data_IF_156757156167
#
_entry.id   IF_156757156167
#
_cell.length_a   1.000
_cell.length_b   1.000
_cell.length_c   1.000
_cell.angle_alpha   90.00
_cell.angle_beta   90.00
_cell.angle_gamma   90.00
#
_symmetry.space_group_name_H-M   'P 1'
#
loop_
_entity.id
_entity.type
_entity.pdbx_description
1 polymer ?
#
# COMPACT_ATOMS: atom_id res chain seq x y z
N UNK A 1 66.32 13.67 -40.48
CA UNK A 1 67.52 12.57 -39.28
C UNK A 1 67.76 13.60 -38.06
N UNK A 2 67.25 13.01 -37.51
CA UNK A 2 67.59 13.30 -35.61
C UNK A 2 66.33 12.44 -35.19
N UNK A 3 66.78 11.90 -33.68
CA UNK A 3 66.41 11.10 -32.67
C UNK A 3 65.40 12.12 -31.85
N UNK A 4 63.98 11.29 -31.39
CA UNK A 4 63.66 11.51 -30.04
C UNK A 4 62.20 10.64 -30.27
N UNK A 5 62.18 9.40 -29.02
CA UNK A 5 62.57 9.49 -27.42
C UNK A 5 61.63 8.36 -26.82
N UNK A 6 62.21 7.01 -27.10
CA UNK A 6 61.50 6.05 -25.98
C UNK A 6 59.66 6.44 -25.18
N UNK A 7 59.37 5.40 -24.74
CA UNK A 7 59.46 4.31 -23.46
C UNK A 7 58.91 2.64 -24.07
N UNK A 8 59.41 2.00 -23.79
CA UNK A 8 59.11 0.86 -23.33
C UNK A 8 57.82 0.61 -22.25
N UNK A 9 56.63 0.37 -22.36
CA UNK A 9 56.09 -0.21 -21.19
C UNK A 9 56.10 -2.32 -21.28
N UNK A 10 56.11 -2.72 -20.59
CA UNK A 10 56.53 -4.11 -19.75
C UNK A 10 54.75 -5.20 -19.40
N UNK A 11 54.25 -5.59 -20.78
CA UNK A 11 53.24 -6.37 -20.44
C UNK A 11 53.49 -7.59 -19.27
N UNK A 12 52.85 -7.51 -17.87
CA UNK A 12 52.49 -8.19 -16.77
C UNK A 12 51.46 -8.96 -17.05
N UNK A 13 51.25 -10.06 -17.60
CA UNK A 13 49.26 -10.72 -17.56
C UNK A 13 49.95 -11.41 -16.41
N UNK A 14 48.56 -11.14 -15.44
CA UNK A 14 47.98 -11.22 -14.31
C UNK A 14 47.54 -12.00 -14.24
N UNK A 15 47.54 -13.45 -13.99
CA UNK A 15 46.01 -14.60 -13.66
C UNK A 15 45.95 -14.76 -12.66
N UNK A 16 44.43 -14.20 -12.80
CA UNK A 16 44.07 -14.30 -11.08
C UNK A 16 43.63 -16.01 -10.92
N UNK A 17 44.26 -15.75 -9.60
CA UNK A 17 44.26 -17.04 -8.85
C UNK A 17 42.70 -17.44 -8.19
N UNK A 18 42.40 -18.62 -8.55
CA UNK A 18 40.63 -19.42 -7.93
C UNK A 18 41.62 -18.95 -6.39
N UNK A 19 40.96 -18.21 -5.54
CA UNK A 19 40.48 -18.99 -3.96
C UNK A 19 39.75 -20.11 -3.93
N UNK A 20 39.90 -21.10 -2.92
CA UNK A 20 38.96 -21.88 -2.54
C UNK A 20 37.72 -21.68 -2.06
N UNK A 21 36.66 -21.80 -2.41
CA UNK A 21 35.50 -21.58 -1.81
C UNK A 21 35.40 -22.32 -0.42
N UNK A 22 35.56 -21.36 0.40
CA UNK A 22 35.11 -22.39 2.37
C UNK A 22 33.86 -22.65 1.80
N UNK A 23 34.33 -24.00 2.19
CA UNK A 23 32.99 -24.83 2.59
C UNK A 23 32.25 -24.38 3.75
N UNK A 24 31.03 -23.74 3.87
CA UNK A 24 30.72 -23.38 5.09
C UNK A 24 30.82 -24.55 5.92
N UNK A 25 31.00 -24.46 7.17
CA UNK A 25 30.78 -25.04 8.39
C UNK A 25 29.23 -25.97 8.82
N UNK A 26 29.62 -26.85 8.33
CA UNK A 26 28.18 -27.77 8.52
C UNK A 26 27.10 -27.46 10.17
N UNK A 27 27.69 -26.52 10.56
CA UNK A 27 26.56 -25.62 11.36
C UNK A 27 25.83 -24.41 10.90
N UNK A 28 26.72 -23.92 10.17
CA UNK A 28 26.13 -22.60 9.10
C UNK A 28 24.75 -23.15 8.37
N UNK A 29 25.37 -24.27 7.55
CA UNK A 29 24.51 -25.06 6.55
C UNK A 29 23.32 -25.52 7.53
N UNK A 30 23.34 -26.08 8.96
CA UNK A 30 22.04 -26.47 9.64
C UNK A 30 21.36 -25.41 10.29
N UNK A 31 21.75 -24.31 10.59
CA UNK A 31 21.48 -23.01 11.49
C UNK A 31 20.65 -22.65 10.08
N UNK A 32 20.98 -22.53 8.29
CA UNK A 32 20.62 -22.18 7.66
C UNK A 32 19.15 -23.15 6.90
N UNK A 33 19.52 -24.30 7.29
CA UNK A 33 18.18 -25.00 7.07
C UNK A 33 17.10 -25.24 7.95
N UNK A 34 17.26 -24.57 9.50
CA UNK A 34 16.23 -24.84 10.31
C UNK A 34 15.54 -23.51 10.07
N UNK A 35 16.34 -22.18 9.59
CA UNK A 35 15.66 -21.02 9.65
C UNK A 35 14.91 -21.46 8.05
N UNK A 36 15.41 -21.78 7.29
CA UNK A 36 14.56 -21.95 5.79
C UNK A 36 13.40 -23.06 6.26
N UNK A 37 13.82 -24.23 7.02
CA UNK A 37 12.56 -25.12 7.68
C UNK A 37 11.40 -24.08 8.65
N UNK A 38 12.16 -23.23 9.48
CA UNK A 38 11.05 -22.34 10.17
C UNK A 38 10.36 -21.71 9.71
N UNK A 39 10.73 -20.93 8.60
CA UNK A 39 10.20 -19.90 7.41
C UNK A 39 9.21 -20.97 6.64
N UNK A 40 9.47 -21.79 6.19
CA UNK A 40 8.55 -22.85 5.81
C UNK A 40 7.52 -23.81 6.27
N UNK A 41 7.71 -23.53 7.87
CA UNK A 41 6.90 -24.21 8.43
C UNK A 41 5.74 -22.78 8.69
N UNK A 42 6.02 -21.84 8.96
CA UNK A 42 5.76 -20.41 9.08
C UNK A 42 4.32 -20.04 8.02
N UNK A 43 4.85 -20.27 7.04
CA UNK A 43 4.26 -20.53 5.20
C UNK A 43 2.74 -21.56 5.05
N UNK A 44 3.15 -23.05 5.84
CA UNK A 44 2.45 -24.17 6.02
C UNK A 44 1.12 -23.88 6.04
N UNK A 45 0.98 -23.04 7.06
CA UNK A 45 -0.08 -22.58 7.60
C UNK A 45 -1.09 -21.87 7.09
N UNK A 46 -0.69 -21.13 6.30
CA UNK A 46 -1.79 -20.37 5.06
C UNK A 46 -2.32 -20.49 4.73
N UNK A 47 -3.69 -20.35 4.07
CA UNK A 47 -4.63 -20.63 3.12
C UNK A 47 -5.66 -19.43 2.87
N UNK A 48 -4.81 -19.68 1.39
CA UNK A 48 -5.72 -18.89 0.68
C UNK A 48 -7.18 -18.92 0.65
N UNK A 49 -8.18 -17.75 1.07
CA UNK A 49 -9.48 -17.48 1.13
C UNK A 49 -9.91 -16.49 0.17
N UNK A 50 -9.11 -15.66 -0.09
CA UNK A 50 -9.56 -14.66 -1.05
C UNK A 50 -8.81 -14.48 -2.38
N UNK A 51 -8.88 -14.48 -3.68
CA UNK A 51 -7.95 -14.01 -4.46
C UNK A 51 -8.90 -13.18 -5.58
N UNK A 52 -8.55 -12.51 -6.38
CA UNK A 52 -8.33 -11.52 -7.65
C UNK A 52 -7.16 -11.44 -8.43
N UNK A 53 -7.08 -12.43 -9.62
CA UNK A 53 -5.81 -12.62 -9.97
C UNK A 53 -6.02 -11.20 -11.44
N UNK A 54 -7.02 -10.80 -11.40
CA UNK A 54 -7.33 -9.53 -13.04
C UNK A 54 -7.22 -10.39 -14.18
N UNK A 55 -7.49 -11.48 -14.18
CA UNK A 55 -7.39 -11.81 -15.68
C UNK A 55 -8.01 -11.96 -16.69
N UNK A 56 -9.80 -11.31 -16.49
CA UNK A 56 -10.75 -11.18 -16.88
C UNK A 56 -10.90 -9.73 -17.49
N UNK A 57 -11.38 -9.68 -18.49
CA UNK A 57 -11.64 -8.61 -19.49
C UNK A 57 -12.44 -6.99 -18.56
N UNK A 58 -12.58 -7.41 -17.50
CA UNK A 58 -13.94 -6.26 -16.72
C UNK A 58 -13.49 -6.58 -15.40
N UNK A 59 -13.30 -5.17 -14.50
CA UNK A 59 -13.78 -5.63 -12.98
C UNK A 59 -14.30 -6.36 -12.59
N UNK A 60 -14.22 -7.49 -11.79
CA UNK A 60 -15.49 -8.56 -10.95
C UNK A 60 -16.28 -7.48 -10.09
N UNK A 61 -17.45 -7.77 -10.22
CA UNK A 61 -18.23 -6.60 -9.57
C UNK A 61 -18.68 -7.62 -8.12
N UNK A 62 -18.64 -9.06 -8.16
CA UNK A 62 -18.62 -9.83 -7.32
C UNK A 62 -17.45 -9.68 -5.85
N UNK A 63 -16.36 -9.19 -6.62
CA UNK A 63 -15.27 -8.67 -5.82
C UNK A 63 -15.14 -7.26 -5.44
N UNK A 64 -15.77 -6.54 -6.08
CA UNK A 64 -15.26 -5.10 -6.17
C UNK A 64 -16.14 -4.04 -6.46
N UNK A 65 -16.49 -2.89 -6.05
CA UNK A 65 -16.99 -1.60 -6.68
C UNK A 65 -16.34 -0.72 -6.71
N UNK A 66 -16.57 0.09 -7.83
CA UNK A 66 -15.98 0.94 -7.84
C UNK A 66 -16.64 2.60 -7.27
N UNK A 67 -15.74 3.52 -6.73
CA UNK A 67 -16.63 4.44 -6.04
C UNK A 67 -16.19 5.49 -6.94
N UNK A 68 -17.45 6.62 -6.51
CA UNK A 68 -18.16 7.62 -7.57
C UNK A 68 -18.16 8.94 -6.42
N UNK A 69 -17.25 9.78 -6.64
CA UNK A 69 -17.55 11.22 -5.47
C UNK A 69 -16.40 11.96 -6.02
N UNK A 70 -16.48 13.41 -5.44
CA UNK A 70 -14.93 14.17 -5.49
C UNK A 70 -15.22 14.75 -4.03
N UNK A 71 -14.99 14.16 -3.16
CA UNK A 71 -14.93 14.97 -1.57
C UNK A 71 -13.90 15.02 -1.07
N UNK A 72 -12.71 14.65 -1.79
CA UNK A 72 -11.64 14.92 -1.38
C UNK A 72 -10.86 14.21 0.03
N UNK A 73 -12.03 13.25 0.41
CA UNK A 73 -11.29 13.22 1.96
C UNK A 73 -11.37 13.97 2.91
N UNK A 74 -10.77 14.15 4.26
CA UNK A 74 -10.82 15.13 5.12
C UNK A 74 -9.07 15.20 4.70
N UNK A 75 -8.57 15.14 3.53
CA UNK A 75 -7.13 15.14 3.11
C UNK A 75 -7.06 16.44 1.96
N UNK A 76 -8.18 16.86 1.98
CA UNK A 76 -7.61 18.30 1.03
C UNK A 76 -7.40 17.29 -0.90
N UNK A 77 -7.55 16.32 -1.29
CA UNK A 77 -7.53 15.96 -2.22
C UNK A 77 -8.10 16.33 -3.44
N UNK A 78 -7.20 16.16 -4.79
CA UNK A 78 -7.79 17.09 -6.20
C UNK A 78 -8.64 16.35 -6.95
N UNK A 79 -8.57 14.89 -7.09
CA UNK A 79 -9.52 14.72 -7.93
C UNK A 79 -11.36 14.02 -7.26
N UNK A 80 -11.85 13.69 -8.46
CA UNK A 80 -12.87 13.12 -8.55
C UNK A 80 -12.58 11.76 -8.55
N UNK A 81 -12.93 10.75 -7.98
CA UNK A 81 -13.02 9.21 -8.10
C UNK A 81 -14.22 9.17 -8.81
N UNK A 82 -13.78 8.21 -10.14
CA UNK A 82 -14.75 7.56 -10.95
C UNK A 82 -14.46 6.11 -11.34
N UNK A 83 -16.23 5.19 -11.66
CA UNK A 83 -15.76 4.31 -11.72
C UNK A 83 -15.78 3.94 -13.68
N UNK A 84 -15.49 5.13 -13.67
CA UNK A 84 -15.39 5.06 -15.81
C UNK A 84 -14.47 4.09 -16.32
N UNK A 85 -14.28 3.72 -17.28
CA UNK A 85 -13.18 2.59 -17.95
C UNK A 85 -11.79 3.38 -18.37
N UNK A 86 -11.92 4.72 -18.46
CA UNK A 86 -11.08 5.88 -18.16
C UNK A 86 -10.18 5.89 -17.28
N UNK A 87 -10.64 5.49 -16.11
CA UNK A 87 -10.08 5.72 -14.41
C UNK A 87 -10.00 4.24 -13.86
N UNK A 88 -10.98 3.13 -14.50
CA UNK A 88 -11.17 1.87 -13.41
C UNK A 88 -10.91 0.77 -14.82
N UNK A 89 -10.16 -0.01 -15.15
CA UNK A 89 -10.37 -1.00 -16.24
C UNK A 89 -8.98 -2.25 -15.82
N UNK A 90 -9.35 -3.64 -16.28
CA UNK A 90 -8.82 -4.51 -15.80
C UNK A 90 -8.33 -5.04 -17.74
N UNK A 91 -7.44 -5.08 -17.97
CA UNK A 91 -6.68 -5.65 -19.09
C UNK A 91 -5.40 -6.42 -18.97
N UNK A 92 -4.66 -6.57 -19.70
CA UNK A 92 -3.55 -7.41 -19.73
C UNK A 92 -2.88 -8.46 -18.33
N UNK A 93 -4.38 -8.86 -18.01
CA UNK A 93 -3.91 -9.53 -16.87
C UNK A 93 -3.95 -8.54 -15.49
N UNK A 94 -4.27 -7.35 -15.27
CA UNK A 94 -3.91 -6.45 -13.89
C UNK A 94 -4.94 -5.30 -14.02
N UNK A 95 -5.67 -5.13 -13.01
CA UNK A 95 -6.54 -3.96 -12.72
C UNK A 95 -5.81 -2.39 -13.01
N UNK A 96 -6.10 -1.92 -13.68
CA UNK A 96 -5.45 -0.80 -14.02
C UNK A 96 -5.87 0.73 -13.48
N UNK A 97 -5.62 1.28 -12.21
CA UNK A 97 -6.09 2.42 -11.63
C UNK A 97 -5.51 3.74 -12.49
N UNK A 98 -6.14 4.48 -13.16
CA UNK A 98 -5.88 5.80 -14.09
C UNK A 98 -6.10 6.98 -13.67
N UNK A 99 -5.38 7.95 -13.10
CA UNK A 99 -5.51 9.00 -13.24
C UNK A 99 -5.00 9.73 -14.02
N UNK A 100 -6.32 11.07 -14.33
CA UNK A 100 -5.94 11.99 -15.43
C UNK A 100 -6.18 13.64 -15.12
N UNK A 101 -5.51 13.99 -15.51
CA UNK A 101 -5.47 15.94 -15.76
C UNK A 101 -6.56 15.97 -16.81
N UNK A 102 -7.92 16.49 -15.87
CA UNK A 102 -9.47 16.53 -16.92
C UNK A 102 -10.02 17.58 -16.18
N UNK A 103 -10.81 18.09 -16.51
CA UNK A 103 -12.08 18.81 -15.94
C UNK A 103 -12.96 17.57 -15.74
N UNK A 104 -13.46 17.51 -14.58
CA UNK A 104 -14.23 16.67 -14.15
C UNK A 104 -15.01 17.54 -12.82
N UNK A 105 -16.56 16.72 -13.04
CA UNK A 105 -17.44 16.88 -11.84
C UNK A 105 -18.25 15.74 -11.33
N UNK A 106 -18.71 15.87 -10.06
CA UNK A 106 -19.25 14.83 -9.39
C UNK A 106 -19.72 15.14 -7.81
N UNK A 107 -20.26 14.22 -7.38
CA UNK A 107 -21.05 14.75 -6.13
C UNK A 107 -19.33 14.99 -4.77
N UNK A 108 -19.50 16.23 -3.90
CA UNK A 108 -18.61 16.34 -3.30
C UNK A 108 -18.41 15.44 -1.70
N UNK A 109 -19.54 14.71 -1.89
CA UNK A 109 -19.23 13.66 -0.72
C UNK A 109 -19.83 11.72 -0.72
N UNK A 110 -18.89 10.79 -0.55
CA UNK A 110 -18.85 9.87 -0.65
C UNK A 110 -20.64 9.23 -0.57
N UNK A 111 -20.93 7.93 -0.98
CA UNK A 111 -22.33 7.57 -1.21
C UNK A 111 -22.89 7.53 0.10
N UNK A 112 -22.33 6.41 0.88
CA UNK A 112 -22.82 6.58 2.50
C UNK A 112 -23.09 7.87 3.27
N UNK A 113 -22.73 8.85 2.96
CA UNK A 113 -22.59 10.19 3.47
C UNK A 113 -23.94 11.01 3.15
N UNK A 114 -24.23 10.94 2.05
CA UNK A 114 -25.47 11.22 0.81
C UNK A 114 -26.52 11.31 1.90
N UNK A 115 -27.32 12.53 2.14
CA UNK A 115 -28.78 12.16 3.00
C UNK A 115 -28.11 12.46 4.80
N UNK A 116 -26.73 12.59 5.00
CA UNK A 116 -26.97 12.63 6.18
C UNK A 116 -26.92 13.81 7.30
N UNK A 117 -27.24 15.04 6.28
CA UNK A 117 -27.63 16.35 6.48
C UNK A 117 -28.33 17.29 5.79
N UNK A 118 -29.70 17.99 5.42
CA UNK A 118 -30.65 18.81 5.08
C UNK A 118 -29.54 20.08 4.04
N UNK A 119 -28.20 19.88 4.50
CA UNK A 119 -27.36 20.74 3.68
C UNK A 119 -26.53 20.14 2.35
N UNK A 120 -26.73 19.08 2.12
CA UNK A 120 -26.11 18.66 1.50
C UNK A 120 -27.40 17.40 0.56
N UNK A 121 -28.09 18.45 -0.76
CA UNK A 121 -28.57 17.60 -1.63
C UNK A 121 -28.10 16.91 -2.66
N UNK A 122 -28.49 15.32 -2.93
CA UNK A 122 -28.30 14.78 -4.08
C UNK A 122 -28.14 15.76 -5.56
N UNK A 123 -27.71 16.69 -5.61
CA UNK A 123 -27.66 17.75 -6.78
C UNK A 123 -26.47 18.61 -6.43
N UNK A 124 -25.67 18.54 -5.28
CA UNK A 124 -24.29 18.69 -5.40
C UNK A 124 -23.49 18.97 -6.13
N UNK A 125 -23.27 18.84 -7.03
CA UNK A 125 -21.69 18.71 -7.96
C UNK A 125 -20.53 19.60 -7.72
N UNK A 126 -19.55 19.19 -7.28
CA UNK A 126 -17.60 20.02 -7.81
C UNK A 126 -16.91 19.77 -8.86
N UNK A 127 -16.67 20.77 -9.29
CA UNK A 127 -15.49 20.41 -10.35
C UNK A 127 -14.44 20.36 -9.57
N UNK A 128 -13.53 19.55 -10.11
CA UNK A 128 -12.23 18.93 -10.06
C UNK A 128 -11.32 18.76 -11.08
N UNK A 129 -10.03 19.15 -11.31
CA UNK A 129 -9.44 19.08 -12.43
C UNK A 129 -8.38 17.88 -12.40
N UNK A 130 -8.72 16.39 -12.02
CA UNK A 130 -8.14 15.85 -11.97
C UNK A 130 -9.49 14.41 -11.81
N UNK A 131 -9.44 13.43 -12.63
CA UNK A 131 -10.12 12.45 -12.54
C UNK A 131 -8.93 11.02 -11.72
N UNK A 132 -9.92 9.97 -10.84
CA UNK A 132 -8.54 9.00 -10.85
C UNK A 132 -10.11 7.87 -10.54
N UNK A 133 -9.24 6.59 -10.37
CA UNK A 133 -10.27 5.51 -9.36
C UNK A 133 -9.77 5.51 -7.84
N UNK A 134 -10.75 4.80 -7.27
CA UNK A 134 -11.11 4.03 -6.31
C UNK A 134 -12.07 2.76 -5.97
N UNK A 135 -11.39 1.75 -5.47
CA UNK A 135 -12.53 0.34 -5.73
C UNK A 135 -12.21 -0.18 -4.04
N UNK A 136 -13.12 -0.37 -3.99
CA UNK A 136 -13.34 -1.18 -2.32
C UNK A 136 -14.08 -2.70 -2.75
N UNK A 137 -14.04 -3.09 -1.48
CA UNK A 137 -14.55 -4.99 -1.48
C UNK A 137 -15.90 -5.07 -0.21
N UNK A 138 -16.16 -3.21 0.35
CA UNK A 138 -17.09 -3.04 1.26
C UNK A 138 -18.31 -3.41 0.69
N UNK A 139 -18.73 -4.75 1.87
CA UNK A 139 -19.79 -5.36 1.81
C UNK A 139 -20.05 -6.47 0.25
N UNK A 140 -18.92 -7.17 0.00
CA UNK A 140 -18.63 -7.62 -0.54
C UNK A 140 -18.30 -8.62 -0.24
N UNK A 141 -16.71 -8.26 0.26
CA UNK A 141 -15.59 -9.25 1.21
C UNK A 141 -15.09 -8.41 2.42
N UNK A 142 -14.76 -8.94 3.79
CA UNK A 142 -14.10 -8.15 4.71
C UNK A 142 -13.36 -9.55 5.49
N UNK A 143 -12.02 -9.11 5.77
CA UNK A 143 -11.37 -9.93 6.61
C UNK A 143 -11.13 -9.65 7.87
N UNK A 144 -11.04 -10.44 8.65
CA UNK A 144 -10.48 -10.58 10.22
C UNK A 144 -9.42 -10.85 10.37
N UNK A 145 -7.99 -10.57 10.29
CA UNK A 145 -6.66 -11.31 11.08
C UNK A 145 -6.27 -11.99 8.89
N UNK A 146 -5.36 -12.00 9.18
CA UNK A 146 -4.48 -13.14 7.99
C UNK A 146 -3.23 -11.87 7.32
N UNK A 147 -3.04 -12.94 6.44
CA UNK A 147 -1.99 -11.89 5.62
C UNK A 147 -2.64 -11.39 4.30
N UNK A 148 -2.60 -10.03 3.92
CA UNK A 148 -2.79 -10.04 2.96
C UNK A 148 -1.66 -8.99 1.92
N UNK A 149 -1.46 -10.03 0.46
CA UNK A 149 -0.93 -9.40 -0.30
C UNK A 149 -1.18 -9.18 -1.37
N UNK A 150 -0.57 -7.58 -2.35
CA UNK A 150 -1.45 -6.84 -3.13
C UNK A 150 -0.01 -6.74 -4.11
N UNK A 151 0.18 -7.12 -5.20
CA UNK A 151 1.34 -7.07 -6.37
C UNK A 151 1.12 -5.91 -7.03
N UNK A 152 1.71 -4.72 -6.85
CA UNK A 152 1.49 -3.61 -7.67
C UNK A 152 2.65 -2.64 -8.32
N UNK A 153 2.71 -1.98 -9.71
CA UNK A 153 3.21 -1.17 -10.30
C UNK A 153 2.72 0.13 -9.88
N UNK A 154 3.44 0.93 -9.22
CA UNK A 154 2.98 2.56 -8.57
C UNK A 154 3.39 3.42 -9.59
N UNK A 155 2.73 4.63 -9.75
CA UNK A 155 3.26 5.84 -10.45
C UNK A 155 4.07 6.72 -9.75
N UNK A 156 4.64 7.22 -10.38
CA UNK A 156 6.19 8.37 -10.31
C UNK A 156 5.23 10.03 -10.42
N UNK A 157 5.50 10.78 -9.74
CA UNK A 157 5.27 12.05 -9.72
C UNK A 157 4.89 13.03 -8.40
N UNK A 158 5.18 14.26 -8.83
CA UNK A 158 4.75 15.17 -7.25
C UNK A 158 3.41 15.07 -7.17
N UNK A 159 3.00 14.91 -6.13
CA UNK A 159 1.27 15.11 -5.95
C UNK A 159 0.59 13.87 -6.62
N UNK A 160 1.16 12.94 -6.55
CA UNK A 160 0.61 11.84 -6.82
C UNK A 160 0.54 10.72 -5.53
N UNK A 161 -0.64 10.34 -4.59
CA UNK A 161 -0.62 9.15 -3.88
C UNK A 161 -1.36 7.99 -4.15
N UNK A 162 -1.14 6.93 -4.09
CA UNK A 162 -1.26 5.70 -4.77
C UNK A 162 -1.67 5.04 -3.02
N UNK A 163 -2.69 4.02 -2.78
CA UNK A 163 -2.86 3.47 -1.44
C UNK A 163 -3.20 1.95 -1.67
N UNK A 164 -2.57 1.19 -0.60
CA UNK A 164 -3.63 -0.12 -0.64
C UNK A 164 -3.63 -0.58 0.73
N UNK A 165 -4.79 -0.40 1.46
CA UNK A 165 -5.52 0.47 2.53
C UNK A 165 -6.61 -0.71 2.98
N UNK A 166 -7.13 -0.54 4.48
CA UNK A 166 -8.04 -1.53 4.45
C UNK A 166 -8.94 -0.24 5.53
N UNK A 167 -10.24 -0.51 5.82
CA UNK A 167 -11.53 0.38 6.86
C UNK A 167 -12.48 -1.23 7.23
N UNK A 168 -12.45 -0.96 8.81
CA UNK A 168 -13.58 -1.76 9.43
C UNK A 168 -15.14 -1.20 8.15
N UNK A 169 -15.65 -2.77 8.22
CA UNK A 169 -16.96 -2.82 7.35
C UNK A 169 -18.05 -2.33 8.33
N UNK A 170 -18.03 -2.39 9.79
CA UNK A 170 -18.71 -1.28 10.53
C UNK A 170 -17.81 -0.53 11.66
N UNK A 171 -18.66 0.32 11.73
CA UNK A 171 -17.92 1.44 12.74
C UNK A 171 -18.09 1.07 14.27
N UNK A 172 -18.25 -0.41 14.53
CA UNK A 172 -18.62 -0.99 16.25
C UNK A 172 -17.51 0.10 17.20
N UNK A 173 -16.56 0.45 16.89
CA UNK A 173 -16.02 1.64 18.29
C UNK A 173 -16.57 3.03 18.43
N UNK A 174 -16.96 3.25 17.03
CA UNK A 174 -17.28 4.69 16.70
C UNK A 174 -16.60 5.33 15.51
N UNK A 175 -16.81 6.37 14.62
CA UNK A 175 -16.25 6.91 13.39
C UNK A 175 -14.78 6.86 13.73
N UNK A 176 -14.27 6.85 12.31
CA UNK A 176 -13.05 7.12 12.27
C UNK A 176 -12.27 8.71 13.24
N UNK A 177 -10.75 7.87 13.70
CA UNK A 177 -10.52 6.97 13.32
C UNK A 177 -10.46 5.64 14.82
N UNK A 178 -12.43 5.98 15.45
CA UNK A 178 -11.78 4.84 16.53
C UNK A 178 -12.12 3.24 16.14
N UNK A 179 -12.44 3.18 15.02
CA UNK A 179 -13.05 1.92 14.40
C UNK A 179 -11.62 1.23 13.42
N UNK A 180 -10.78 2.10 13.19
CA UNK A 180 -9.12 1.97 13.03
C UNK A 180 -9.23 2.02 11.12
N UNK A 181 -7.83 1.79 10.98
CA UNK A 181 -7.44 1.96 9.19
C UNK A 181 -6.09 1.03 9.22
N UNK A 182 -6.10 0.78 8.23
CA UNK A 182 -4.95 -0.46 7.93
C UNK A 182 -4.54 -0.06 6.99
N UNK A 183 -3.04 0.47 6.72
CA UNK A 183 -2.77 0.88 5.58
C UNK A 183 -1.28 0.18 5.38
N UNK A 184 -1.85 -0.98 4.58
CA UNK A 184 -0.57 -2.27 3.64
C UNK A 184 0.38 -1.16 3.15
N UNK A 185 -0.08 -0.11 2.13
CA UNK A 185 0.92 0.80 1.46
C UNK A 185 0.29 2.01 1.54
N UNK A 186 0.86 3.14 1.78
CA UNK A 186 1.11 4.39 1.57
C UNK A 186 2.13 5.00 0.71
N UNK A 187 2.41 5.82 -0.34
CA UNK A 187 3.37 6.60 -0.88
C UNK A 187 3.14 7.89 -1.24
N UNK A 188 3.99 8.81 -0.92
CA UNK A 188 3.47 10.55 -1.74
C UNK A 188 4.87 10.42 -2.29
N UNK A 189 4.15 11.33 -3.35
CA UNK A 189 5.36 12.44 -4.46
C UNK A 189 6.57 10.94 -5.20
N UNK A 190 6.91 9.75 -4.99
CA UNK A 190 7.91 8.55 -5.40
C UNK A 190 8.32 9.35 -6.76
N UNK A 191 9.37 9.55 -6.91
CA UNK A 191 10.50 9.73 -7.87
C UNK A 191 10.23 11.50 -7.71
N UNK A 192 9.79 12.22 -6.75
CA UNK A 192 10.04 13.99 -6.95
C UNK A 192 11.66 14.52 -6.06
N UNK A 193 11.81 15.36 -5.67
CA UNK A 193 13.19 15.60 -5.11
C UNK A 193 13.06 15.54 -3.69
N UNK A 194 13.78 14.52 -3.32
CA UNK A 194 14.35 14.80 -1.68
C UNK A 194 15.45 14.59 -1.19
N UNK A 195 15.51 16.12 -0.16
CA UNK A 195 16.91 16.33 0.15
C UNK A 195 17.35 15.38 0.91
N UNK A 196 16.70 14.66 1.66
CA UNK A 196 17.01 13.47 3.08
C UNK A 196 16.81 11.93 2.13
N UNK A 197 16.60 12.02 0.99
CA UNK A 197 16.81 10.75 0.84
C UNK A 197 17.82 10.36 -0.33
N UNK A 198 18.14 9.06 0.03
CA UNK A 198 19.31 7.91 -0.26
C UNK A 198 18.93 8.52 -2.50
N UNK A 199 20.32 9.54 -3.09
CA UNK A 199 19.54 9.68 -4.71
C UNK A 199 19.14 10.89 -4.66
N UNK A 200 18.70 11.58 -3.61
CA UNK A 200 17.92 12.55 -3.68
C UNK A 200 16.67 12.70 -4.47
N UNK A 201 15.60 11.23 -4.51
CA UNK A 201 14.89 11.05 -5.13
C UNK A 201 13.80 10.42 -4.48
N UNK A 202 12.18 10.64 -3.77
CA UNK A 202 11.76 10.34 -3.12
C UNK A 202 11.51 8.68 -3.37
N UNK A 203 11.68 7.91 -2.27
CA UNK A 203 11.54 6.01 -2.67
C UNK A 203 11.36 5.76 -1.46
N UNK A 204 10.73 6.28 -0.59
CA UNK A 204 9.81 5.58 0.88
C UNK A 204 8.72 5.00 0.33
N UNK A 205 8.23 3.91 1.21
CA UNK A 205 7.27 3.55 1.85
C UNK A 205 6.84 3.45 3.23
N UNK A 206 5.30 3.57 3.10
CA UNK A 206 4.79 3.40 4.92
C UNK A 206 3.89 2.60 4.94
N UNK A 207 3.62 2.06 6.05
CA UNK A 207 2.71 0.95 6.77
C UNK A 207 2.56 1.25 7.79
N UNK A 208 1.12 2.03 7.85
CA UNK A 208 0.29 2.74 9.08
C UNK A 208 -0.77 1.72 9.97
N UNK A 209 -1.24 2.01 11.11
CA UNK A 209 -2.36 1.92 11.54
C UNK A 209 -3.05 3.12 12.53
N UNK A 210 -3.78 3.50 11.95
CA UNK A 210 -4.61 4.87 12.69
C UNK A 210 -5.54 4.19 13.71
N UNK A 211 -5.10 4.69 15.03
CA UNK A 211 -6.55 4.33 15.88
C UNK A 211 -6.59 5.17 16.65
N UNK A 212 -7.38 5.34 18.06
CA UNK A 212 -7.39 6.12 19.30
C UNK A 212 -6.83 5.51 20.75
N UNK A 213 -5.74 5.88 20.84
CA UNK A 213 -5.63 6.39 22.65
C UNK A 213 -5.38 7.25 23.31
N UNK A 214 -5.61 7.23 24.77
CA UNK A 214 -6.15 8.13 25.65
C UNK A 214 -6.82 9.18 24.96
N UNK A 215 -7.96 8.78 24.23
CA UNK A 215 -8.94 9.74 23.25
C UNK A 215 -8.00 10.66 22.10
N UNK A 216 -7.42 10.53 22.01
CA UNK A 216 -5.92 10.89 21.22
C UNK A 216 -5.80 10.54 19.74
N UNK A 217 -5.70 10.52 18.55
CA UNK A 217 -5.77 10.24 17.13
C UNK A 217 -3.96 9.70 17.08
N UNK A 218 -3.72 8.32 17.07
CA UNK A 218 -2.66 8.14 17.23
C UNK A 218 -2.32 7.07 15.85
N UNK A 219 -0.84 7.10 15.34
CA UNK A 219 -0.25 6.25 14.43
C UNK A 219 0.81 5.81 14.63
N UNK A 220 0.44 3.80 14.17
CA UNK A 220 1.58 2.98 14.30
C UNK A 220 2.12 2.96 13.21
N UNK A 221 3.35 3.19 12.81
CA UNK A 221 3.84 3.46 11.43
C UNK A 221 5.49 2.79 11.41
N UNK A 222 5.62 1.65 10.35
CA UNK A 222 6.81 0.92 9.53
C UNK A 222 7.23 2.02 8.50
N UNK A 223 8.08 2.45 8.10
CA UNK A 223 8.56 2.69 6.72
C UNK A 223 10.02 2.21 6.65
N UNK A 224 10.16 1.75 4.92
CA UNK A 224 11.27 1.37 4.73
C UNK A 224 11.38 2.47 3.04
N UNK A 225 12.64 2.02 2.66
CA UNK A 225 13.21 2.78 1.34
C UNK A 225 13.66 2.00 0.23
N UNK A 226 13.18 1.80 -1.26
CA UNK A 226 13.97 1.40 -2.30
C UNK A 226 15.08 1.87 -2.46
N UNK A 227 15.75 1.60 -3.22
CA UNK A 227 16.88 1.56 -3.75
C UNK A 227 17.12 3.43 -4.68
N UNK A 228 16.10 2.85 -5.57
CA UNK A 228 15.82 3.98 -6.14
C UNK A 228 14.14 4.41 -6.71
N UNK A 229 13.95 5.40 -7.16
CA UNK A 229 12.29 5.66 -7.77
C UNK A 229 11.94 4.54 -8.98
N UNK A 230 12.81 4.55 -9.68
CA UNK A 230 12.82 3.03 -10.79
C UNK A 230 12.86 1.78 -10.62
N UNK A 231 13.09 1.62 -9.24
CA UNK A 231 12.93 0.18 -8.72
C UNK A 231 11.37 0.37 -7.86
N UNK A 232 11.15 1.57 -7.14
CA UNK A 232 9.68 1.90 -6.54
C UNK A 232 8.66 2.22 -7.57
N UNK A 233 9.17 1.56 -8.78
CA UNK A 233 8.15 1.92 -9.77
C UNK A 233 8.14 0.51 -10.74
N UNK A 234 9.08 -0.03 -9.74
CA UNK A 234 8.43 -1.95 -10.58
C UNK A 234 7.82 -2.29 -9.94
N UNK A 235 7.68 -3.49 -10.41
CA UNK A 235 6.43 -4.60 -9.75
C UNK A 235 7.17 -5.07 -8.48
N UNK A 236 6.26 -5.27 -7.32
CA UNK A 236 6.30 -5.49 -5.50
C UNK A 236 5.27 -6.10 -5.21
N UNK A 237 5.61 -6.85 -4.15
CA UNK A 237 4.43 -7.05 -3.65
C UNK A 237 4.85 -6.66 -1.94
N UNK A 238 3.52 -5.90 -1.91
CA UNK A 238 3.03 -4.98 -0.66
C UNK A 238 2.02 -6.30 0.17
N UNK A 239 2.58 -6.53 1.35
CA UNK A 239 1.74 -7.20 2.23
C UNK A 239 1.63 -6.49 3.63
N UNK A 240 0.79 -7.52 4.12
CA UNK A 240 0.36 -6.93 5.66
C UNK A 240 0.35 -8.17 6.69
N UNK A 241 0.97 -8.91 7.25
CA UNK A 241 0.41 -9.84 8.39
C UNK A 241 -0.23 -9.52 9.76
N UNK A 242 -1.47 -9.66 9.90
CA UNK A 242 -2.03 -9.01 10.98
C UNK A 242 -2.85 -10.10 11.85
N UNK A 243 -2.87 -10.14 13.14
CA UNK A 243 -2.89 -10.86 14.40
C UNK A 243 -3.48 -10.49 15.01
N UNK A 244 -3.88 -10.88 16.47
CA UNK A 244 -4.41 -9.80 17.29
C UNK A 244 -3.49 -8.93 18.18
N UNK A 245 -3.55 -8.10 17.98
CA UNK A 245 -2.35 -6.67 18.42
C UNK A 245 -1.26 -7.29 17.88
N UNK A 246 -0.72 -7.48 16.88
CA UNK A 246 0.14 -7.66 15.64
C UNK A 246 0.16 -7.20 14.63
N UNK A 247 0.90 -6.60 13.90
CA UNK A 247 1.36 -6.14 12.42
C UNK A 247 2.70 -6.11 12.05
N UNK A 248 3.35 -6.44 10.67
CA UNK A 248 4.35 -6.63 10.28
C UNK A 248 3.80 -6.19 8.77
N UNK A 249 4.71 -5.65 8.39
CA UNK A 249 4.50 -5.45 6.65
C UNK A 249 5.49 -5.69 6.08
N UNK A 250 5.51 -6.57 4.90
CA UNK A 250 6.51 -6.50 3.85
C UNK A 250 6.59 -5.97 2.58
N UNK A 251 7.48 -5.78 1.81
CA UNK A 251 7.92 -5.60 0.38
C UNK A 251 8.74 -7.27 0.46
N UNK A 252 8.18 -7.50 -1.25
CA UNK A 252 8.66 -8.76 -1.99
C UNK A 252 8.81 -9.77 -0.68
N UNK A 253 8.13 -9.88 0.38
CA UNK A 253 8.52 -11.00 1.06
C UNK A 253 9.12 -10.83 2.39
N UNK A 254 9.98 -9.91 2.41
CA UNK A 254 10.93 -8.68 3.29
C UNK A 254 10.04 -8.04 4.15
N UNK A 255 10.18 -8.81 5.86
CA UNK A 255 9.31 -7.69 6.94
C UNK A 255 10.24 -6.77 6.88
N UNK A 256 9.75 -5.56 6.76
CA UNK A 256 10.31 -4.02 6.61
C UNK A 256 10.46 -3.43 8.12
N UNK A 257 8.94 -3.74 9.03
CA UNK A 257 8.66 -3.07 10.12
C UNK A 257 8.03 -3.92 10.86
N UNK A 258 6.94 -3.73 11.86
CA UNK A 258 6.60 -4.02 12.74
C UNK A 258 5.87 -3.42 14.05
N UNK A 259 4.62 -3.56 14.15
CA UNK A 259 4.14 -2.56 15.38
C UNK A 259 3.23 -3.44 16.45
N UNK A 260 3.53 -3.66 17.14
CA UNK A 260 3.23 -4.56 18.21
C UNK A 260 2.48 -4.12 19.42
N UNK A 261 1.14 -4.40 19.54
CA UNK A 261 0.22 -3.64 19.81
C UNK A 261 -0.39 -3.88 21.33
N UNK A 262 0.71 -4.12 21.96
CA UNK A 262 0.45 -5.29 23.09
C UNK A 262 -0.79 -4.77 24.39
N UNK A 263 -0.77 -3.38 24.23
CA UNK A 263 -1.66 -2.23 25.05
C UNK A 263 -2.71 -1.12 24.09
N UNK A 264 -2.96 -1.50 23.13
CA UNK A 264 -4.75 -0.68 22.68
C UNK A 264 -5.29 -1.23 23.50
N UNK A 265 -5.80 -0.56 24.68
CA UNK A 265 -7.02 -0.53 25.56
C UNK A 265 -7.40 0.60 25.50
N UNK A 266 -7.57 0.80 24.16
CA UNK A 266 -8.13 2.35 25.13
C UNK A 266 -8.52 2.96 23.35
N UNK A 267 -9.76 2.35 22.55
CA UNK A 267 -11.31 3.01 22.50
C UNK A 267 -12.06 3.72 23.95
N UNK A 268 -12.46 4.58 23.68
CA UNK A 268 -13.27 5.29 25.52
C UNK A 268 -14.55 4.15 25.03
N UNK A 269 -14.15 2.75 23.96
CA UNK A 269 -15.32 1.85 24.05
C UNK A 269 -14.53 0.72 25.09
N UNK A 270 -13.54 0.87 25.29
CA UNK A 270 -12.61 -0.44 26.10
C UNK A 270 -12.76 -0.67 27.84
N UNK A 271 -14.33 -1.34 27.90
CA UNK A 271 -14.71 -1.65 29.24
C UNK A 271 -14.88 -3.40 29.15
N UNK A 272 -14.47 -4.05 27.91
CA UNK A 272 -14.90 -5.63 27.71
C UNK A 272 -14.30 -6.74 27.77
N UNK A 273 -12.75 -6.39 28.00
CA UNK A 273 -11.38 -7.08 27.63
C UNK A 273 -11.15 -7.38 26.42
N UNK A 274 -11.60 -6.86 25.09
CA UNK A 274 -11.10 -6.71 23.88
C UNK A 274 -9.93 -6.64 23.53
N UNK A 275 -8.87 -7.42 23.71
CA UNK A 275 -7.94 -8.03 22.87
C UNK A 275 -7.63 -7.46 21.49
N UNK A 276 -6.72 -6.65 21.05
CA UNK A 276 -6.53 -6.12 19.88
C UNK A 276 -7.55 -5.11 18.85
N UNK A 277 -8.30 -4.83 20.03
CA UNK A 277 -9.10 -3.74 19.39
C UNK A 277 -8.52 -2.74 19.13
N UNK A 278 -9.18 -1.32 17.81
CA UNK A 278 -10.21 -1.61 17.22
C UNK A 278 -10.05 -2.47 15.89
N UNK A 279 -8.45 -3.05 15.95
CA UNK A 279 -8.56 -4.15 14.77
C UNK A 279 -8.96 -5.87 15.25
N UNK A 280 -9.83 -5.70 15.98
CA UNK A 280 -10.55 -7.27 16.06
C UNK A 280 -12.10 -7.13 15.67
N UNK A 281 -12.09 -6.66 14.54
CA UNK A 281 -13.34 -6.54 13.92
C UNK A 281 -12.76 -6.82 12.47
N UNK A 282 -13.86 -7.03 11.52
CA UNK A 282 -13.78 -7.25 9.56
C UNK A 282 -13.70 -5.69 9.13
N UNK A 283 -12.42 -5.96 8.07
CA UNK A 283 -11.66 -4.67 7.21
C UNK A 283 -12.02 -5.44 6.13
N UNK A 284 -12.30 -4.28 5.19
CA UNK A 284 -13.02 -4.38 3.76
C UNK A 284 -11.45 -3.55 3.26
N UNK A 285 -11.13 -4.13 1.75
CA UNK A 285 -10.21 -3.81 1.09
C UNK A 285 -10.11 -2.21 0.16
N UNK A 286 -9.43 -1.05 -0.06
CA UNK A 286 -9.21 0.07 -0.34
C UNK A 286 -8.23 -0.72 -1.44
N UNK A 287 -8.09 -0.09 -2.66
CA UNK A 287 -7.26 0.22 -4.16
C UNK A 287 -7.54 1.73 -4.56
N UNK A 288 -6.63 2.68 -4.22
CA UNK A 288 -7.16 4.14 -5.22
C UNK A 288 -5.54 4.67 -5.46
N UNK A 289 -5.68 5.92 -6.15
CA UNK A 289 -4.75 6.68 -6.60
C UNK A 289 -5.31 7.98 -6.30
N UNK A 290 -4.95 8.54 -5.23
CA UNK A 290 -5.28 10.05 -4.65
C UNK A 290 -4.00 11.22 -5.57
N UNK A 291 -4.66 12.49 -5.98
CA UNK A 291 -4.18 13.09 -6.69
C UNK A 291 -4.12 14.25 -5.64
N UNK A 292 -2.82 15.35 -4.94
CA UNK A 292 -2.66 16.30 -4.38
C UNK A 292 -3.19 15.99 -3.11
N UNK A 293 -3.77 16.99 -2.00
CA UNK A 293 -3.80 16.26 -0.13
C UNK A 293 -2.83 17.06 0.51
N UNK A 294 -3.05 17.44 1.53
CA UNK A 294 -2.07 17.74 2.46
C UNK A 294 -0.77 17.05 2.84
N UNK A 295 -0.86 16.13 2.57
CA UNK A 295 0.57 15.09 2.34
C UNK A 295 1.43 15.59 1.67
N UNK A 296 0.99 15.18 0.11
CA UNK A 296 2.02 15.05 -0.91
C UNK A 296 1.92 16.66 -1.57
N UNK A 297 1.16 17.45 -1.07
CA UNK A 297 1.27 18.96 -1.36
C UNK A 297 2.41 19.63 -0.35
N UNK A 298 2.65 19.16 0.99
CA UNK A 298 3.16 20.01 1.58
C UNK A 298 4.56 19.49 1.72
N UNK A 299 4.80 18.24 1.08
CA UNK A 299 6.32 17.68 0.82
C UNK A 299 6.90 17.88 -0.34
N UNK A 300 8.10 17.30 -0.31
CA UNK A 300 9.21 17.39 -1.60
C UNK A 300 9.08 19.01 -2.07
N UNK A 301 8.73 18.61 -3.56
CA UNK A 301 8.58 20.08 -4.06
C UNK A 301 7.28 21.18 -4.26
N UNK A 302 6.32 20.25 -3.75
CA UNK A 302 5.26 20.80 -2.79
C UNK A 302 4.24 21.11 -4.27
N UNK A 303 2.69 21.26 -3.71
CA UNK A 303 1.72 21.02 -4.66
C UNK A 303 1.84 19.90 -5.81
N UNK A 304 0.89 19.82 -6.65
CA UNK A 304 0.94 18.74 -7.77
C UNK A 304 1.55 19.27 -9.33
N UNK A 305 2.32 18.69 -9.79
CA UNK A 305 3.05 18.69 -11.09
C UNK A 305 2.27 18.30 -12.08
N UNK A 306 1.86 19.22 -12.97
CA UNK A 306 0.85 18.73 -14.00
C UNK A 306 0.97 17.76 -15.11
N UNK A 307 3.07 17.45 -14.98
CA UNK A 307 3.51 16.81 -16.46
C UNK A 307 3.08 15.40 -16.25
N UNK A 308 3.56 14.70 -17.06
CA UNK A 308 3.64 13.74 -17.15
C UNK A 308 1.90 12.50 -16.40
N UNK A 309 1.42 12.88 -16.90
CA UNK A 309 -0.45 12.71 -16.98
C UNK A 309 -0.57 11.96 -18.56
N UNK A 310 -1.65 10.96 -18.18
CA UNK A 310 -2.12 9.93 -17.04
C UNK A 310 -0.77 9.49 -16.09
N UNK A 311 -1.22 8.94 -14.95
CA UNK A 311 -0.40 8.22 -14.41
C UNK A 311 -1.69 7.21 -14.20
N UNK A 312 -0.70 6.00 -13.58
CA UNK A 312 -1.63 4.51 -13.76
C UNK A 312 -0.82 3.76 -12.22
N UNK A 313 -1.52 3.49 -11.29
CA UNK A 313 -1.01 2.59 -10.45
C UNK A 313 -1.75 1.07 -10.75
N UNK A 314 -1.15 0.27 -11.14
CA UNK A 314 -1.70 -1.47 -11.89
C UNK A 314 -1.75 -2.35 -10.73
N UNK A 315 -2.45 -3.00 -10.89
CA UNK A 315 -2.28 -4.09 -9.71
C UNK A 315 -2.49 -5.66 -10.52
N UNK A 316 -1.26 -6.49 -9.87
CA UNK A 316 -1.55 -7.68 -10.98
C UNK A 316 -2.27 -8.53 -10.06
N UNK A 317 -2.41 -8.95 -8.50
CA UNK A 317 -3.05 -9.70 -7.90
C UNK A 317 -3.48 -9.36 -7.16
N UNK A 318 -4.49 -9.57 -5.96
CA UNK A 318 -4.67 -8.88 -4.63
C UNK A 318 -5.10 -10.81 -4.34
N UNK A 319 -4.65 -11.35 -3.13
CA UNK A 319 -4.28 -12.50 -2.76
C UNK A 319 -4.91 -12.33 -0.91
N UNK A 320 -5.68 -12.70 -0.22
CA UNK A 320 -5.73 -12.86 1.11
C UNK A 320 -5.60 -14.41 1.74
N UNK A 321 -5.22 -14.44 2.77
CA UNK A 321 -4.44 -16.14 3.48
C UNK A 321 -5.39 -15.36 4.81
N UNK A 322 -5.81 -16.97 5.75
CA UNK A 322 -5.72 -16.89 6.91
C UNK A 322 -5.33 -18.30 7.04
N UNK A 323 -4.77 -18.46 8.25
CA UNK A 323 -4.63 -19.64 9.58
C UNK A 323 -5.95 -20.47 9.42
N UNK A 324 -6.29 -21.59 10.46
CA UNK A 324 -7.18 -22.58 10.32
C UNK A 324 -7.27 -22.19 11.45
N UNK A 325 -7.07 -21.53 12.65
CA UNK A 325 -6.90 -20.93 13.70
C UNK A 325 -8.12 -19.28 13.92
N UNK A 326 -8.11 -18.93 12.48
CA UNK A 326 -8.09 -17.60 12.18
C UNK A 326 -9.41 -17.66 11.44
N UNK A 327 -9.65 -18.67 10.80
CA UNK A 327 -11.43 -19.17 9.93
C UNK A 327 -12.05 -19.17 11.10
N UNK A 328 -11.95 -19.90 12.11
CA UNK A 328 -13.13 -20.11 13.10
C UNK A 328 -13.86 -18.89 13.32
N UNK A 329 -14.59 -18.29 13.09
CA UNK A 329 -15.57 -17.28 14.16
C UNK A 329 -15.83 -17.44 15.20
N UNK A 330 -15.57 -16.83 16.17
CA UNK A 330 -16.04 -16.89 17.31
C UNK A 330 -17.63 -17.28 17.60
N UNK A 331 -17.57 -18.13 18.63
CA UNK A 331 -19.55 -18.52 18.46
C UNK A 331 -19.88 -16.84 19.40
#
# INVERSE_FOLDING_TARGET
MAMSGRWRLALAASIPLLQPIAAASGQAAKDAAKDAAKDAAKDADWHLVFADEFDGDTLDAAHWRAVADCWGGNNAERQCYTGRPDNVTVREGALVITARKEAVRGHPLPEESRGASAKHTAKQEVKRNYSSGKIVTKGLHDFLYGRVAVRAQLPLGQGVWPAIWMLPQESRYGPWPHSGEIDILEVINLGATCADCAGGRENRIFGTIHYVRNGKHVQGQARTHLSSPEDAAAWHEYAIEWSPGHFAWFLDGVEYGQVSVAEITDTDAADDGNRGAPFNQPFYLILNLAIGGHWPESSNDKGVDPKGFPKQMKVDYVRVYQREREQKKPE
#
